data_IF_034839718161
#
_entry.id   IF_034839718161
#
_cell.length_a   1.000
_cell.length_b   1.000
_cell.length_c   1.000
_cell.angle_alpha   90.00
_cell.angle_beta   90.00
_cell.angle_gamma   90.00
#
_symmetry.space_group_name_H-M   'P 1'
#
loop_
_entity.id
_entity.type
_entity.pdbx_description
1 polymer ?
#
# COMPACT_ATOMS: atom_id res chain seq x y z
N UNK A 1 12.00 -20.82 0.78
CA UNK A 1 12.62 -20.38 -0.94
C UNK A 1 13.61 -19.22 -0.73
N UNK A 2 14.73 -19.13 -1.64
CA UNK A 2 15.49 -17.84 -1.88
C UNK A 2 14.99 -17.06 -2.96
N UNK A 3 14.63 -16.24 -2.39
CA UNK A 3 14.27 -15.07 -3.14
C UNK A 3 15.02 -14.48 -4.59
N UNK A 4 14.37 -14.28 -5.51
CA UNK A 4 15.23 -14.21 -6.75
C UNK A 4 15.54 -12.47 -6.65
N UNK A 5 16.32 -11.97 -7.48
CA UNK A 5 16.29 -10.53 -7.64
C UNK A 5 15.26 -9.61 -8.10
N UNK A 6 14.88 -10.74 -9.15
CA UNK A 6 13.32 -10.32 -9.98
C UNK A 6 12.20 -9.87 -8.92
N UNK A 7 12.25 -10.88 -8.04
CA UNK A 7 11.01 -10.88 -7.10
C UNK A 7 10.82 -10.04 -6.10
N UNK A 8 12.66 -9.37 -6.03
CA UNK A 8 12.79 -8.51 -4.82
C UNK A 8 12.54 -7.07 -5.09
N UNK A 9 12.99 -7.08 -6.62
CA UNK A 9 12.39 -5.67 -7.90
C UNK A 9 11.17 -5.32 -7.50
N UNK A 10 10.46 -6.36 -7.67
CA UNK A 10 8.95 -6.74 -8.13
C UNK A 10 7.97 -6.24 -6.69
N UNK A 11 8.31 -6.65 -5.71
CA UNK A 11 8.00 -6.34 -4.48
C UNK A 11 8.62 -4.46 -3.79
N UNK A 12 9.34 -3.87 -4.28
CA UNK A 12 9.93 -2.61 -4.38
C UNK A 12 8.51 -1.81 -5.53
N UNK A 13 8.74 -2.64 -6.62
CA UNK A 13 7.93 -1.54 -7.62
C UNK A 13 6.41 -1.89 -6.58
N UNK A 14 5.74 -2.75 -6.02
CA UNK A 14 4.48 -2.40 -6.14
C UNK A 14 4.46 -2.18 -4.66
N UNK A 15 5.35 -1.82 -3.50
CA UNK A 15 5.47 -0.75 -2.40
C UNK A 15 5.26 0.86 -2.97
N UNK A 16 5.71 1.21 -3.83
CA UNK A 16 6.11 2.57 -4.60
C UNK A 16 5.07 2.73 -5.40
N UNK A 17 3.88 1.85 -5.78
CA UNK A 17 2.16 1.64 -6.20
C UNK A 17 1.64 2.36 -4.75
N UNK A 18 1.78 1.17 -3.93
CA UNK A 18 1.25 1.47 -2.74
C UNK A 18 0.66 3.12 -2.14
N UNK A 19 1.61 3.92 -3.11
CA UNK A 19 1.49 5.43 -2.36
C UNK A 19 0.74 6.05 -3.57
N UNK A 20 0.69 4.97 -4.64
CA UNK A 20 -0.05 5.93 -5.72
C UNK A 20 -1.49 6.30 -5.14
N UNK A 21 -2.15 7.62 -5.14
CA UNK A 21 -3.59 7.86 -4.34
C UNK A 21 -4.53 6.78 -4.65
N UNK A 22 -5.68 6.34 -4.25
CA UNK A 22 -6.76 5.32 -4.70
C UNK A 22 -6.32 3.91 -5.69
N UNK A 23 -5.54 3.98 -6.40
CA UNK A 23 -5.72 2.91 -6.75
C UNK A 23 -4.14 2.10 -6.11
N UNK A 24 -3.41 2.82 -5.26
CA UNK A 24 -2.43 1.77 -4.49
C UNK A 24 -2.85 0.97 -3.14
N UNK A 25 -4.06 0.81 -2.97
CA UNK A 25 -4.85 0.34 -1.70
C UNK A 25 -4.58 -1.73 -2.68
N UNK A 26 -5.06 -1.72 -3.52
CA UNK A 26 -4.73 -3.00 -4.42
C UNK A 26 -3.42 -3.89 -3.84
N UNK A 27 -1.85 -2.98 -4.26
CA UNK A 27 -0.75 -3.47 -4.42
C UNK A 27 -0.50 -3.28 -2.93
N UNK A 28 -0.66 -2.22 -1.96
CA UNK A 28 -0.57 -2.18 -0.58
C UNK A 28 -1.11 -3.38 0.30
N UNK A 29 -2.42 -3.72 -0.04
CA UNK A 29 -3.17 -5.15 0.56
C UNK A 29 -2.51 -6.90 -0.07
N UNK A 30 -2.25 -6.19 -1.49
CA UNK A 30 -1.59 -7.89 -1.86
C UNK A 30 -0.16 -7.51 -0.98
N UNK A 31 0.55 -6.90 -0.70
CA UNK A 31 2.28 -6.70 -0.29
C UNK A 31 1.95 -7.21 1.56
N UNK A 32 0.47 -6.33 2.36
CA UNK A 32 0.43 -6.99 3.63
C UNK A 32 0.58 -8.42 3.84
N UNK A 33 -0.78 -9.29 3.09
CA UNK A 33 -0.96 -10.13 2.81
C UNK A 33 0.33 -11.00 2.92
N UNK A 34 1.11 -11.11 1.58
CA UNK A 34 2.06 -11.21 1.58
C UNK A 34 3.39 -11.42 2.46
N UNK A 35 3.54 -10.15 3.28
CA UNK A 35 4.40 -10.02 4.32
C UNK A 35 4.44 -10.65 5.42
N UNK A 36 2.60 -11.43 5.65
CA UNK A 36 2.61 -12.17 6.20
C UNK A 36 2.99 -13.88 6.02
N UNK A 37 3.22 -14.02 5.54
CA UNK A 37 4.02 -15.12 4.46
C UNK A 37 5.59 -15.32 4.42
N UNK A 38 5.87 -14.35 4.26
CA UNK A 38 7.43 -14.39 3.99
C UNK A 38 7.68 -13.25 4.61
N UNK A 39 9.15 -14.23 5.22
CA UNK A 39 10.06 -13.64 6.28
C UNK A 39 11.07 -12.35 5.99
N UNK A 40 11.21 -12.55 4.44
CA UNK A 40 12.22 -11.94 3.94
C UNK A 40 11.60 -10.26 3.51
N UNK A 41 10.23 -10.06 3.40
CA UNK A 41 9.06 -8.42 4.13
C UNK A 41 9.09 -7.95 5.09
N UNK A 42 9.88 -8.50 5.99
CA UNK A 42 10.15 -7.85 7.32
C UNK A 42 10.89 -6.43 7.48
N UNK A 43 11.78 -6.29 6.63
CA UNK A 43 12.64 -4.77 6.19
C UNK A 43 11.48 -3.81 5.63
N UNK A 44 10.61 -4.12 4.50
CA UNK A 44 9.61 -3.89 4.30
C UNK A 44 8.22 -3.19 5.14
N UNK A 45 8.36 -3.95 6.56
CA UNK A 45 6.66 -4.13 7.01
C UNK A 45 6.25 -2.27 7.24
N UNK A 46 6.74 -2.26 7.75
CA UNK A 46 7.39 -0.60 8.14
C UNK A 46 6.50 0.51 6.83
N UNK A 47 6.76 0.27 5.84
CA UNK A 47 6.60 0.61 4.59
C UNK A 47 5.53 0.07 4.40
N UNK A 48 5.06 -0.79 3.99
CA UNK A 48 3.74 -1.30 3.79
C UNK A 48 2.17 -0.62 4.74
N UNK A 49 2.90 -0.88 5.84
CA UNK A 49 1.96 -0.09 6.85
C UNK A 49 1.86 1.33 6.96
N UNK A 50 2.93 2.24 6.58
CA UNK A 50 2.80 2.95 6.21
C UNK A 50 2.12 3.92 4.92
N UNK A 51 1.73 2.98 3.68
CA UNK A 51 1.17 3.06 2.55
C UNK A 51 -0.26 3.04 2.66
N UNK A 52 -0.57 1.81 4.01
CA UNK A 52 -1.84 1.75 3.73
C UNK A 52 -2.41 2.97 4.86
N UNK A 53 -1.71 3.43 5.45
CA UNK A 53 -2.31 4.67 6.06
C UNK A 53 -2.23 5.86 5.77
N UNK A 54 -1.40 6.10 4.49
CA UNK A 54 -1.74 7.15 3.56
C UNK A 54 -3.17 6.59 2.57
N UNK A 55 -3.05 5.68 2.48
CA UNK A 55 -4.29 5.07 1.70
C UNK A 55 -5.54 5.61 2.35
N UNK A 56 -5.22 5.34 3.71
CA UNK A 56 -6.85 5.88 4.61
C UNK A 56 -6.70 7.12 4.69
N UNK A 57 -5.88 8.02 4.76
CA UNK A 57 -5.51 9.03 4.74
C UNK A 57 -6.34 9.81 3.61
N UNK A 58 -6.11 9.20 2.54
CA UNK A 58 -6.86 9.22 1.14
C UNK A 58 -8.74 9.57 0.90
N UNK A 59 -8.38 8.16 1.50
CA UNK A 59 -9.96 7.67 1.07
C UNK A 59 -10.70 8.72 2.39
N UNK A 60 -10.54 8.87 3.64
CA UNK A 60 -10.94 10.11 4.65
C UNK A 60 -11.01 11.65 4.30
N UNK A 61 -9.77 11.66 3.25
CA UNK A 61 -9.89 13.33 2.69
C UNK A 61 -11.09 13.42 1.58
N UNK A 62 -11.06 11.98 0.94
CA UNK A 62 -12.16 12.08 -0.03
C UNK A 62 -13.39 12.27 0.17
N UNK A 63 -13.89 11.32 1.30
CA UNK A 63 -15.29 11.56 2.26
C UNK A 63 -15.06 12.99 2.90
N UNK A 64 -14.34 13.55 3.55
CA UNK A 64 -14.62 14.68 3.82
C UNK A 64 -14.78 16.24 2.66
N UNK A 65 -14.42 15.72 1.60
CA UNK A 65 -14.36 16.47 0.34
C UNK A 65 -15.68 16.48 -0.23
N UNK A 66 -16.26 15.22 0.13
CA UNK A 66 -17.70 14.91 -0.62
C UNK A 66 -18.82 15.50 0.16
N UNK A 67 -18.76 15.38 1.92
CA UNK A 67 -19.81 15.59 2.70
C UNK A 67 -19.74 17.12 2.62
N UNK A 68 -18.45 18.51 2.57
CA UNK A 68 -18.16 19.40 3.02
C UNK A 68 -18.78 20.23 1.66
N UNK A 69 -18.50 19.38 0.21
CA UNK A 69 -17.99 20.61 -0.87
C UNK A 69 -18.86 19.83 -1.99
N UNK A 70 -19.43 18.71 -2.05
CA UNK A 70 -20.34 18.28 -2.97
C UNK A 70 -22.04 19.00 -2.51
N UNK A 71 -22.53 19.70 -3.36
CA UNK A 71 -23.98 20.30 -2.83
C UNK A 71 -25.15 18.92 -2.96
N UNK A 72 -25.73 18.86 -2.02
CA UNK A 72 -26.94 18.16 -1.53
C UNK A 72 -28.21 18.27 -2.58
#
# INVERSE_FOLDING_TARGET
MKQSLVQSVWFVFLLILAFVPIFGILPGVYLLVTSQHAANLQPMKGWIKGALVTQGCYVVALLLIAFFFVPR
#
